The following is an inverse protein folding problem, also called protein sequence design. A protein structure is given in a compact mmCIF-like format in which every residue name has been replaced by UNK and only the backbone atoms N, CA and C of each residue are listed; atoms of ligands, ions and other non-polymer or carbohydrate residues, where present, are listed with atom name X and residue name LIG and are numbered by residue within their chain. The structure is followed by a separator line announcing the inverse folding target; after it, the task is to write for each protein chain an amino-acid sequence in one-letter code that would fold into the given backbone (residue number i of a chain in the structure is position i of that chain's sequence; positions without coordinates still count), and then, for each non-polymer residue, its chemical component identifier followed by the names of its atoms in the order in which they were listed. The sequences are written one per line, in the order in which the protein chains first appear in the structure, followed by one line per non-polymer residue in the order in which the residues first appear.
data_IF_333591033811
#
_entry.id   IF_333591033811
#
_cell.length_a   1.000
_cell.length_b   1.000
_cell.length_c   1.000
_cell.angle_alpha   90.00
_cell.angle_beta   90.00
_cell.angle_gamma   90.00
#
_symmetry.space_group_name_H-M   'P 1'
#
loop_
_entity.id
_entity.type
_entity.pdbx_description
1 polymer ?
#
# COMPACT_ATOMS: atom_id res chain seq x y z
N UNK A 1 17.95 2.75 5.45
CA UNK A 1 17.09 3.80 5.33
C UNK A 1 16.95 4.36 3.89
N UNK A 2 15.38 3.44 3.13
CA UNK A 2 14.79 3.89 1.90
C UNK A 2 13.76 4.82 1.99
N UNK A 3 14.20 5.71 1.62
CA UNK A 3 12.30 6.41 1.96
C UNK A 3 12.30 6.65 0.13
N UNK A 4 10.90 6.63 0.65
CA UNK A 4 9.87 6.53 -0.92
C UNK A 4 8.82 8.02 -0.41
N UNK A 5 8.91 8.36 -1.18
CA UNK A 5 7.73 9.28 -1.80
C UNK A 5 5.89 9.10 -2.05
N UNK A 6 5.09 9.22 -1.55
CA UNK A 6 3.84 9.16 -2.01
C UNK A 6 2.88 10.11 -1.98
N UNK A 7 2.03 10.30 -2.70
CA UNK A 7 1.06 11.10 -2.88
C UNK A 7 -0.34 10.89 -1.57
N UNK A 8 -0.07 11.58 -0.41
CA UNK A 8 -1.65 12.01 0.68
C UNK A 8 -2.98 11.75 0.20
N UNK A 9 -3.92 11.38 0.57
CA UNK A 9 -5.00 11.66 0.17
C UNK A 9 -5.43 13.01 0.33
N UNK A 10 -4.98 14.09 1.00
CA UNK A 10 -4.99 15.38 0.66
C UNK A 10 -4.46 16.41 -0.73
N UNK A 11 -3.56 14.99 -1.66
CA UNK A 11 -3.18 15.50 -3.12
C UNK A 11 -1.71 16.37 -2.58
N UNK A 12 -0.98 16.27 -1.09
CA UNK A 12 0.11 16.70 -0.43
C UNK A 12 1.16 15.46 -0.70
N UNK A 13 2.25 16.22 -1.02
CA UNK A 13 3.26 14.67 -1.13
C UNK A 13 3.79 14.21 0.33
N UNK A 14 3.89 13.66 0.49
CA UNK A 14 4.10 12.65 2.29
C UNK A 14 5.98 12.10 1.76
N UNK A 15 6.25 11.61 2.63
CA UNK A 15 7.59 11.08 2.60
C UNK A 15 7.18 9.60 3.38
N UNK A 16 8.02 8.28 3.16
CA UNK A 16 8.01 7.50 4.37
C UNK A 16 9.27 6.23 4.33
N UNK A 17 9.69 5.70 5.02
CA UNK A 17 10.53 5.05 5.55
C UNK A 17 10.62 3.72 5.14
N UNK A 18 10.93 2.92 4.16
CA UNK A 18 10.31 2.11 3.85
C UNK A 18 11.29 0.54 4.13
N UNK A 19 12.11 0.67 4.86
CA UNK A 19 12.81 -0.27 5.92
C UNK A 19 12.06 -0.33 7.51
N UNK A 20 10.99 0.70 7.73
CA UNK A 20 10.11 0.64 8.95
C UNK A 20 8.40 0.39 8.53
N UNK A 21 8.21 0.59 7.47
CA UNK A 21 6.76 -0.20 6.92
C UNK A 21 6.70 -1.45 6.97
N UNK A 22 5.25 -2.26 7.42
CA UNK A 22 4.76 -3.52 7.13
C UNK A 22 4.12 -4.09 5.68
N UNK A 23 4.60 -4.85 5.49
CA UNK A 23 3.81 -5.54 4.28
C UNK A 23 2.65 -6.05 4.44
N UNK A 24 1.60 -5.57 3.75
CA UNK A 24 0.24 -5.63 4.25
C UNK A 24 -0.26 -6.60 3.91
N UNK A 25 -0.44 -6.77 2.11
CA UNK A 25 -0.95 -7.45 1.43
C UNK A 25 -0.85 -7.24 -0.28
N UNK A 26 -0.40 -7.80 -1.32
CA UNK A 26 -0.10 -7.99 -2.59
C UNK A 26 -1.40 -9.06 -3.46
N UNK A 27 -1.24 -7.60 -4.74
CA UNK A 27 -2.15 -8.30 -5.34
C UNK A 27 -2.51 -7.21 -6.51
N UNK A 28 -3.18 -7.31 -7.04
CA UNK A 28 -3.78 -6.60 -8.60
C UNK A 28 -4.42 -5.42 -8.03
N UNK A 29 -3.75 -4.11 -8.57
CA UNK A 29 -4.26 -2.36 -8.01
C UNK A 29 -5.77 -2.07 -7.57
N UNK A 30 -6.01 -1.89 -6.97
CA UNK A 30 -7.91 -1.26 -7.13
C UNK A 30 -8.01 -0.29 -8.40
N UNK A 31 -7.34 0.56 -8.80
CA UNK A 31 -7.55 1.39 -9.11
C UNK A 31 -6.56 1.03 -10.77
N UNK A 32 -6.08 0.29 -11.07
CA UNK A 32 -5.16 -0.03 -12.45
C UNK A 32 -5.13 -1.80 -12.20
N UNK A 33 -6.14 -2.45 -12.55
CA UNK A 33 -6.51 -3.83 -12.70
C UNK A 33 -5.61 -4.76 -13.20
N UNK A 34 -4.87 -4.20 -14.38
CA UNK A 34 -3.38 -4.87 -14.96
C UNK A 34 -2.45 -4.80 -14.41
N UNK A 35 -2.07 -3.77 -13.16
CA UNK A 35 -1.02 -3.59 -12.47
C UNK A 35 -0.32 -4.13 -11.27
N UNK A 36 0.40 -4.67 -10.65
CA UNK A 36 0.51 -5.06 -9.60
C UNK A 36 1.05 -3.99 -8.53
N UNK A 37 0.25 -4.57 -7.64
CA UNK A 37 0.36 -3.56 -5.99
C UNK A 37 0.80 -3.96 -4.66
N UNK A 38 1.95 -3.63 -4.31
CA UNK A 38 1.76 -3.96 -2.58
C UNK A 38 1.63 -2.84 -1.73
N UNK A 39 0.47 -3.31 -0.97
CA UNK A 39 0.02 -2.16 0.12
C UNK A 39 1.32 -2.63 1.56
N UNK A 40 1.74 -1.52 2.30
CA UNK A 40 2.14 -1.33 3.12
C UNK A 40 1.82 -0.43 4.15
N UNK A 41 1.99 -0.27 5.56
CA UNK A 41 1.39 0.50 6.77
C UNK A 41 2.11 0.87 7.45
N UNK A 42 2.16 1.95 7.59
CA UNK A 42 3.38 2.74 8.34
C UNK A 42 2.27 2.86 10.13
N UNK A 43 3.22 2.36 11.17
CA UNK A 43 2.81 2.32 11.91
C UNK A 43 2.74 3.96 12.97
N UNK A 44 3.72 4.76 12.70
CA UNK A 44 3.96 5.71 13.58
C UNK A 44 2.93 6.65 13.05
N UNK A 45 2.55 7.58 11.69
CA UNK A 45 1.37 8.40 11.29
C UNK A 45 0.21 7.17 11.41
N UNK A 46 -0.16 5.57 11.28
CA UNK A 46 -0.76 5.01 11.17
C UNK A 46 -1.99 5.05 9.75
N UNK A 47 -1.13 5.02 8.94
CA UNK A 47 -1.81 4.93 7.45
C UNK A 47 -1.08 3.67 6.50
N UNK A 48 -2.17 3.61 5.39
CA UNK A 48 -1.47 2.65 4.55
C UNK A 48 -1.40 3.57 3.34
N UNK A 49 -0.49 2.74 2.94
CA UNK A 49 0.26 3.45 1.15
C UNK A 49 0.33 1.96 0.66
N UNK A 50 -0.63 2.22 -0.54
CA UNK A 50 0.03 1.14 -2.28
C UNK A 50 0.65 1.99 -3.09
N UNK A 51 1.97 0.98 -2.89
CA UNK A 51 2.67 0.97 -4.49
C UNK A 51 2.00 0.04 -5.44
N UNK A 52 2.62 0.89 -6.83
CA UNK A 52 2.15 0.08 -7.85
C UNK A 52 2.99 0.25 -8.58
N UNK A 53 3.44 -1.23 -9.54
CA UNK A 53 4.29 -1.00 -10.54
C UNK A 53 3.52 -1.85 -11.88
N UNK A 54 4.14 -1.09 -12.93
CA UNK A 54 3.46 -1.47 -14.02
C UNK A 54 3.60 -2.83 -14.90
N UNK A 55 3.07 -3.62 -15.35
CA UNK A 55 3.76 -4.88 -16.04
C UNK A 55 4.96 -4.86 -16.90
N UNK A 56 5.68 -5.39 -16.88
CA UNK A 56 6.84 -5.39 -17.62
C UNK A 56 7.42 -5.18 -19.02
N UNK A 57 5.94 -5.19 -19.81
CA UNK A 57 5.61 -4.93 -21.16
C UNK A 57 5.10 -4.02 -21.62
N UNK A 58 4.91 -2.65 -20.38
CA UNK A 58 4.32 -1.04 -21.41
C UNK A 58 5.72 -0.39 -20.54
N UNK A 59 6.33 -0.44 -21.74
CA UNK A 59 7.75 0.23 -21.29
C UNK A 59 7.59 2.02 -21.87
N UNK A 60 6.77 3.19 -21.60
CA UNK A 60 6.55 3.99 -21.87
C UNK A 60 6.02 4.97 -20.56
N UNK A 61 7.60 5.02 -19.83
CA UNK A 61 8.38 6.44 -19.12
C UNK A 61 7.36 6.16 -17.55
N UNK A 62 5.93 5.80 -17.50
CA UNK A 62 5.04 6.06 -16.20
C UNK A 62 5.92 5.46 -14.49
N UNK A 63 6.07 6.16 -14.03
CA UNK A 63 6.73 6.15 -12.77
C UNK A 63 5.74 5.38 -11.78
N UNK A 64 6.23 4.31 -11.10
CA UNK A 64 5.96 3.60 -10.23
C UNK A 64 4.79 4.71 -9.33
N UNK A 65 3.86 4.17 -8.97
CA UNK A 65 2.53 5.17 -8.14
C UNK A 65 2.37 4.65 -6.80
N UNK A 66 2.90 5.77 -5.79
CA UNK A 66 2.29 5.51 -4.29
C UNK A 66 2.12 6.69 -3.98
N UNK A 67 0.69 5.42 -3.38
CA UNK A 67 -0.51 6.75 -2.88
C UNK A 67 -1.11 5.98 -1.16
N UNK A 68 -1.39 6.92 -0.89
CA UNK A 68 -2.12 6.79 0.36
C UNK A 68 -3.37 6.12 0.39
N UNK A 69 -4.19 5.36 0.94
CA UNK A 69 -5.50 4.64 0.33
C UNK A 69 -5.91 4.52 1.70
N UNK A 70 -7.23 4.04 2.05
CA UNK A 70 -8.21 3.96 3.01
C UNK A 70 -8.33 2.60 3.38
N UNK A 71 -9.42 2.63 4.50
CA UNK A 71 -9.76 1.13 4.92
C UNK A 71 -10.66 0.69 3.79
N UNK A 72 -11.83 1.42 3.55
CA UNK A 72 -12.83 0.97 2.23
C UNK A 72 -11.88 0.52 1.07
N UNK A 73 -11.27 1.20 0.67
CA UNK A 73 -10.26 0.93 -0.57
C UNK A 73 -9.38 -0.48 -0.09
N UNK A 74 -8.85 -0.98 1.07
CA UNK A 74 -8.28 -2.06 1.35
C UNK A 74 -9.11 -3.32 1.33
N UNK A 75 -10.53 -2.77 1.90
CA UNK A 75 -11.92 -3.76 2.12
C UNK A 75 -12.27 -4.64 0.42
N UNK A 76 -12.48 -3.59 -0.12
CA UNK A 76 -13.39 -3.14 -1.78
C UNK A 76 -12.17 -3.82 -2.90
N UNK A 77 -10.65 -3.88 -2.20
CA UNK A 77 -9.97 -3.79 -4.03
C UNK A 77 -8.88 -5.32 -3.15
N UNK A 78 -8.80 -5.41 -1.78
CA UNK A 78 -7.75 -6.28 -1.45
C UNK A 78 -8.39 -6.93 -0.71
N UNK A 79 -10.07 -7.33 -0.53
CA UNK A 79 -10.69 -8.13 0.51
C UNK A 79 -10.10 -7.75 1.96
N UNK A 80 -9.67 -7.27 2.14
CA UNK A 80 -9.13 -7.33 3.70
C UNK A 80 -10.45 -6.50 4.43
N UNK A 81 -10.64 -7.82 5.93
CA UNK A 81 -12.11 -7.48 6.48
C UNK A 81 -11.56 -6.45 7.75
N UNK A 82 -12.42 -5.75 8.23
CA UNK A 82 -12.30 -4.88 9.72
C UNK A 82 -11.10 -5.62 10.63
N UNK A 83 -11.65 -7.20 11.07
CA UNK A 83 -10.42 -7.41 11.56
C UNK A 83 -9.05 -7.56 11.36
N UNK A 84 -8.99 -7.87 9.88
CA UNK A 84 -7.47 -7.90 9.51
C UNK A 84 -6.54 -6.43 9.57
N UNK A 85 -7.87 -5.44 9.14
CA UNK A 85 -7.11 -3.60 9.76
C UNK A 85 -6.94 -3.48 11.11
N UNK A 86 -8.07 -4.67 12.13
CA UNK A 86 -7.87 -4.12 13.53
C UNK A 86 -6.19 -4.55 13.83
N UNK A 87 -6.27 -5.47 13.64
CA UNK A 87 -5.02 -6.16 13.49
C UNK A 87 -3.48 -5.58 13.25
N UNK A 88 -3.88 -5.67 11.90
CA UNK A 88 -2.50 -4.79 11.62
C UNK A 88 -2.28 -3.60 12.48
N UNK A 89 -3.36 -2.78 13.23
CA UNK A 89 -2.96 -1.75 13.47
C UNK A 89 -2.48 -2.16 15.08
N UNK A 90 -3.12 -2.58 15.48
CA UNK A 90 -3.16 -3.59 17.34
C UNK A 90 -1.49 -3.81 17.16
N UNK A 91 -0.83 -5.08 16.04
CA UNK A 91 -0.08 -6.00 16.42
C UNK A 91 1.00 -5.58 14.64
N UNK A 92 1.06 -4.79 14.57
CA UNK A 92 1.72 -4.44 12.51
C UNK A 92 2.83 -5.14 12.72
N UNK A 93 3.97 -6.03 14.12
CA UNK A 93 4.77 -7.03 13.77
C UNK A 93 4.32 -8.17 13.58
N UNK A 94 3.38 -8.43 13.89
CA UNK A 94 2.82 -9.93 13.94
C UNK A 94 2.18 -10.45 12.73
N UNK A 95 1.49 -9.11 12.10
CA UNK A 95 1.10 -9.57 10.74
C UNK A 95 1.84 -10.21 9.60
N UNK A 96 1.34 -11.12 8.75
CA UNK A 96 2.25 -11.88 7.83
C UNK A 96 1.52 -11.00 6.10
N UNK A 97 2.32 -10.84 5.63
CA UNK A 97 1.84 -10.38 4.01
C UNK A 97 0.99 -11.38 3.55
N UNK A 98 -0.25 -11.18 2.90
CA UNK A 98 -1.25 -11.79 2.15
C UNK A 98 -1.05 -11.70 0.72
N UNK A 99 -1.56 -12.30 0.10
CA UNK A 99 -1.51 -12.49 -1.45
C UNK A 99 -3.19 -11.86 -1.48
N UNK A 100 -3.82 -11.05 -2.21
CA UNK A 100 -5.12 -10.92 -2.82
C UNK A 100 -5.76 -12.34 -3.79
#
# INVERSE_FOLDING_TARGET
MMLCAYIKMSGEMGQVDLDAVIDVIKGPSGNKPMWSALVFYEAEASIFIETRDRPAGFAHGTPSETVEVDEVYLQTHFGLTNRDIAEIRRFPERWRLRNA
#
